data_IF_955691225941
#
_entry.id   IF_955691225941
#
_cell.length_a   1.000
_cell.length_b   1.000
_cell.length_c   1.000
_cell.angle_alpha   90.00
_cell.angle_beta   90.00
_cell.angle_gamma   90.00
#
_symmetry.space_group_name_H-M   'P 1'
#
loop_
_entity.id
_entity.type
_entity.pdbx_description
1 polymer ?
#
# COMPACT_ATOMS: atom_id res chain seq x y z
N UNK A 1 37.28 4.05 8.02
CA UNK A 1 35.94 4.06 6.83
C UNK A 1 34.77 3.42 6.64
N UNK A 2 33.67 3.69 7.21
CA UNK A 2 32.33 2.63 6.91
C UNK A 2 32.24 2.12 5.35
N UNK A 3 32.17 0.69 5.43
CA UNK A 3 31.78 0.52 4.03
C UNK A 3 30.44 0.81 3.75
N UNK A 4 30.20 1.72 2.88
CA UNK A 4 29.04 2.31 2.23
C UNK A 4 28.68 1.80 1.07
N UNK A 5 29.80 0.99 0.34
CA UNK A 5 28.59 0.21 -0.73
C UNK A 5 27.51 -0.48 -0.79
N UNK A 6 26.77 -1.66 0.75
CA UNK A 6 25.90 -1.79 0.80
C UNK A 6 24.79 -1.12 0.65
N UNK A 7 25.09 0.45 0.70
CA UNK A 7 23.98 1.52 1.26
C UNK A 7 23.51 1.84 0.15
N UNK A 8 24.27 2.05 -0.98
CA UNK A 8 24.61 2.57 -2.00
C UNK A 8 23.46 1.44 -3.20
N UNK A 9 23.83 -0.01 -3.39
CA UNK A 9 23.20 -1.00 -3.87
C UNK A 9 21.79 -1.07 -3.24
N UNK A 10 21.28 -1.43 -2.03
CA UNK A 10 20.14 -0.89 -1.59
C UNK A 10 19.35 0.16 -2.09
N UNK A 11 20.29 1.03 -2.08
CA UNK A 11 19.07 2.63 -2.35
C UNK A 11 18.83 1.85 -4.56
N UNK A 12 19.51 2.29 -4.74
CA UNK A 12 19.24 1.87 -6.41
C UNK A 12 18.32 0.48 -6.19
N UNK A 13 18.50 -0.71 -5.65
CA UNK A 13 16.94 -1.20 -5.80
C UNK A 13 16.21 -1.13 -5.43
N UNK A 14 15.98 -0.16 -4.08
CA UNK A 14 14.59 0.47 -3.45
C UNK A 14 14.23 1.77 -4.62
N UNK A 15 15.06 2.02 -5.36
CA UNK A 15 14.70 2.96 -6.47
C UNK A 15 14.00 2.31 -7.71
N UNK A 16 14.70 1.28 -8.54
CA UNK A 16 14.37 0.52 -9.16
C UNK A 16 12.79 -0.47 -8.79
N UNK A 17 12.71 -0.82 -7.70
CA UNK A 17 11.92 -1.70 -7.82
C UNK A 17 10.08 -0.57 -7.24
N UNK A 18 10.79 0.33 -6.62
CA UNK A 18 9.72 1.50 -6.87
C UNK A 18 9.26 2.13 -7.89
N UNK A 19 10.34 2.28 -8.98
CA UNK A 19 9.61 2.59 -10.30
C UNK A 19 9.12 1.37 -11.38
N UNK A 20 9.50 0.31 -11.22
CA UNK A 20 8.67 -1.23 -11.72
C UNK A 20 7.00 -1.16 -10.80
N UNK A 21 7.16 -0.73 -9.47
CA UNK A 21 5.86 -0.62 -9.20
C UNK A 21 4.87 0.14 -9.88
N UNK A 22 5.34 1.24 -9.61
CA UNK A 22 5.01 2.53 -10.64
C UNK A 22 3.89 2.39 -12.06
N UNK A 23 4.93 1.53 -12.74
CA UNK A 23 4.81 1.30 -14.30
C UNK A 23 3.86 0.20 -14.09
N UNK A 24 3.80 -1.10 -12.94
CA UNK A 24 2.98 -1.93 -13.50
C UNK A 24 1.49 -1.80 -12.48
N UNK A 25 1.64 -0.60 -11.85
CA UNK A 25 -0.08 0.40 -11.00
C UNK A 25 -0.52 1.26 -11.85
N UNK A 26 0.75 1.98 -12.76
CA UNK A 26 -0.29 2.22 -14.40
C UNK A 26 -0.58 1.52 -15.30
N UNK A 27 -0.13 0.59 -15.46
CA UNK A 27 -0.85 -0.26 -16.78
C UNK A 27 -2.10 -1.03 -15.74
N UNK A 28 -2.23 -1.49 -14.62
CA UNK A 28 -3.30 -1.70 -13.74
C UNK A 28 -4.81 -0.23 -14.07
N UNK A 29 -4.53 0.77 -13.45
CA UNK A 29 -4.91 2.03 -13.40
C UNK A 29 -5.61 1.61 -15.02
N UNK A 30 -4.63 2.03 -15.91
CA UNK A 30 -5.05 2.15 -17.37
C UNK A 30 -6.10 1.22 -18.09
N UNK A 31 -5.75 -0.43 -17.60
CA UNK A 31 -6.77 -1.34 -17.53
C UNK A 31 -8.21 -0.88 -17.02
N UNK A 32 -8.12 -0.83 -15.85
CA UNK A 32 -9.62 -0.65 -14.90
C UNK A 32 -10.24 0.54 -15.53
N UNK A 33 -9.57 2.21 -15.75
CA UNK A 33 -10.22 2.81 -16.65
C UNK A 33 -10.94 2.64 -18.18
N UNK A 34 -10.62 1.97 -18.24
CA UNK A 34 -10.79 1.27 -19.74
C UNK A 34 -12.42 0.26 -19.51
N UNK A 35 -12.15 -0.37 -18.17
CA UNK A 35 -13.38 -1.27 -18.17
C UNK A 35 -14.03 -1.16 -16.92
N UNK A 36 -13.97 -0.03 -16.21
CA UNK A 36 -14.72 0.59 -15.42
C UNK A 36 -14.88 1.67 -14.91
N UNK A 37 -16.32 2.34 -14.11
CA UNK A 37 -16.84 3.83 -14.31
C UNK A 37 -15.12 4.08 -13.40
N UNK A 38 -14.74 5.91 -13.10
CA UNK A 38 -13.74 6.00 -12.46
C UNK A 38 -13.58 6.25 -11.41
N UNK A 39 -14.28 5.09 -10.76
CA UNK A 39 -13.74 4.71 -9.13
C UNK A 39 -13.11 2.87 -8.81
N UNK A 40 -12.40 2.92 -8.73
CA UNK A 40 -11.54 1.00 -7.75
C UNK A 40 -12.10 1.18 -6.71
N UNK A 41 -12.88 0.08 -6.23
CA UNK A 41 -13.17 -0.22 -4.87
C UNK A 41 -12.42 -1.50 -4.58
N UNK A 42 -11.47 -1.37 -3.55
CA UNK A 42 -10.61 -2.12 -3.12
C UNK A 42 -10.89 -2.48 -1.15
N UNK A 43 -10.66 -3.73 -1.12
CA UNK A 43 -10.70 -4.39 0.50
C UNK A 43 -8.98 -4.17 0.98
N UNK A 44 -8.78 -3.43 1.66
CA UNK A 44 -7.90 -4.27 2.55
C UNK A 44 -7.60 -5.06 3.95
N UNK A 45 -7.37 -6.12 4.19
CA UNK A 45 -7.26 -6.78 5.48
C UNK A 45 -6.04 -6.33 5.89
N UNK A 46 -6.18 -6.25 7.58
CA UNK A 46 -4.47 -5.93 8.61
C UNK A 46 -5.22 -6.68 9.51
N UNK A 47 -4.74 -7.72 10.39
CA UNK A 47 -4.65 -8.29 11.33
C UNK A 47 -3.57 -7.21 12.58
N UNK A 48 -4.11 -7.14 13.38
CA UNK A 48 -3.53 -6.48 14.70
C UNK A 48 -4.25 -7.35 16.04
N UNK A 49 -3.40 -7.15 16.76
CA UNK A 49 -3.51 -7.22 18.27
C UNK A 49 -4.34 -5.91 19.04
N UNK A 50 -5.10 -6.10 20.10
CA UNK A 50 -5.53 -5.00 20.72
C UNK A 50 -4.36 -4.30 21.47
N UNK A 51 -3.28 -4.41 21.51
CA UNK A 51 -2.24 -3.71 22.00
C UNK A 51 -1.34 -2.84 20.54
N UNK A 52 -1.61 -3.41 19.90
CA UNK A 52 -1.14 -3.03 18.30
C UNK A 52 -1.88 -1.55 18.11
N UNK A 53 -3.38 -1.84 18.49
CA UNK A 53 -4.59 -1.07 17.78
C UNK A 53 -4.24 0.27 18.99
N UNK A 54 -3.91 0.11 19.99
CA UNK A 54 -3.51 0.67 21.42
C UNK A 54 -2.65 1.74 21.46
N UNK A 55 -1.18 1.24 20.95
CA UNK A 55 0.01 2.01 20.13
C UNK A 55 -0.47 2.53 19.08
N UNK A 56 -1.04 2.42 17.98
CA UNK A 56 -1.32 3.10 17.17
C UNK A 56 -2.19 4.36 17.63
N UNK A 57 -2.78 4.60 18.01
CA UNK A 57 -4.13 5.26 18.63
C UNK A 57 -2.90 6.21 19.82
N UNK A 58 -1.60 6.13 20.48
CA UNK A 58 -0.91 6.90 20.90
C UNK A 58 0.56 7.55 19.98
N UNK A 59 0.24 6.53 18.92
CA UNK A 59 1.14 7.46 17.99
C UNK A 59 0.45 8.62 16.72
N UNK A 60 -0.89 8.85 16.85
CA UNK A 60 -1.67 9.72 16.05
C UNK A 60 -0.39 11.30 15.77
N UNK A 61 -0.13 11.65 14.68
CA UNK A 61 0.87 13.00 14.86
C UNK A 61 2.42 12.21 14.79
N UNK A 62 2.51 10.72 14.89
CA UNK A 62 3.89 10.67 15.27
C UNK A 62 4.25 9.63 13.32
N UNK A 63 5.25 9.01 13.34
CA UNK A 63 6.00 8.30 12.42
C UNK A 63 5.65 7.26 12.82
N UNK A 64 4.86 5.87 12.12
CA UNK A 64 4.53 4.39 12.79
C UNK A 64 5.10 3.83 11.43
N UNK A 65 6.02 2.80 11.79
CA UNK A 65 6.65 1.85 11.56
C UNK A 65 5.92 0.32 12.16
N UNK A 66 4.79 -0.31 10.79
CA UNK A 66 4.60 -1.41 11.46
C UNK A 66 5.23 -2.99 10.47
N UNK A 67 5.28 -4.13 11.45
CA UNK A 67 6.21 -5.07 11.06
C UNK A 67 4.59 -5.96 10.14
N UNK A 68 3.82 -5.21 9.43
CA UNK A 68 2.84 -6.19 9.20
C UNK A 68 2.54 -6.02 7.50
N UNK A 69 1.86 -7.30 6.95
CA UNK A 69 1.22 -7.11 5.69
C UNK A 69 -0.07 -6.44 5.07
N UNK A 70 -0.45 -5.19 5.25
CA UNK A 70 -1.80 -4.69 4.13
C UNK A 70 -2.23 -6.16 2.97
N UNK A 71 -2.67 -6.73 3.48
CA UNK A 71 -3.38 -7.09 1.96
C UNK A 71 -3.95 -6.34 1.69
N UNK A 72 -4.50 -6.27 -0.53
CA UNK A 72 -5.05 -5.33 -0.95
C UNK A 72 -5.67 -6.37 -2.17
N UNK A 73 -7.12 -6.18 -2.03
CA UNK A 73 -7.45 -7.53 -2.98
C UNK A 73 -9.09 -6.23 -3.68
N UNK A 74 -9.75 -6.85 -4.44
CA UNK A 74 -11.06 -6.21 -5.13
C UNK A 74 -11.89 -7.41 -4.70
N UNK A 75 -11.48 -8.39 -4.11
CA UNK A 75 -12.83 -9.20 -3.35
C UNK A 75 -12.87 -9.18 -2.03
N UNK A 76 -13.69 -9.10 -1.85
CA UNK A 76 -14.20 -8.21 -0.24
C UNK A 76 -13.65 -9.70 0.82
N UNK A 77 -14.33 -10.68 0.19
CA UNK A 77 -14.16 -12.26 0.91
C UNK A 77 -12.77 -12.36 0.59
N UNK A 78 -11.41 -12.25 0.17
CA UNK A 78 -9.77 -12.35 0.04
C UNK A 78 -9.84 -11.29 1.21
N UNK A 79 -10.38 -10.37 1.23
CA UNK A 79 -10.21 -9.23 2.46
C UNK A 79 -10.10 -9.24 3.62
N UNK A 80 -11.15 -9.99 3.40
CA UNK A 80 -11.95 -10.87 5.10
C UNK A 80 -10.90 -11.43 5.48
N UNK A 81 -10.45 -13.12 4.89
CA UNK A 81 -9.36 -13.94 5.08
C UNK A 81 -8.11 -12.95 5.52
N UNK A 82 -7.97 -12.11 5.15
CA UNK A 82 -6.33 -11.35 5.99
C UNK A 82 -7.32 -10.44 6.81
N UNK A 83 -8.03 -9.82 6.96
CA UNK A 83 -8.53 -9.07 8.11
C UNK A 83 -9.34 -9.99 9.28
N UNK A 84 -8.45 -10.67 10.58
CA UNK A 84 -8.43 -11.35 11.48
C UNK A 84 -9.83 -10.26 12.57
N UNK A 85 -9.47 -8.96 12.05
CA UNK A 85 -10.17 -7.93 12.99
C UNK A 85 -10.50 -6.62 12.41
N UNK A 86 -9.75 -6.28 11.47
CA UNK A 86 -9.46 -4.55 10.91
C UNK A 86 -10.02 -4.77 8.78
N UNK A 87 -10.96 -4.70 8.56
CA UNK A 87 -11.06 -4.70 6.59
C UNK A 87 -11.77 -3.03 7.18
N UNK A 88 -10.99 -2.43 5.54
CA UNK A 88 -11.10 -1.03 5.38
C UNK A 88 -11.36 -1.34 3.42
N UNK A 89 -12.26 -0.66 3.44
CA UNK A 89 -12.84 -0.58 1.92
C UNK A 89 -12.25 0.98 2.11
N UNK A 90 -11.99 0.98 1.16
CA UNK A 90 -10.96 2.52 0.04
C UNK A 90 -11.41 2.20 -1.55
N UNK A 91 -12.18 3.12 -1.65
CA UNK A 91 -12.21 3.74 -2.87
C UNK A 91 -11.35 4.28 -3.60
N UNK A 92 -10.81 4.39 -4.82
CA UNK A 92 -9.57 4.97 -5.24
C UNK A 92 -10.44 5.31 -6.64
N UNK A 93 -10.14 7.09 -6.45
CA UNK A 93 -10.48 7.65 -7.99
C UNK A 93 -9.32 7.45 -8.92
N UNK A 94 -9.12 6.70 -9.94
CA UNK A 94 -8.25 6.18 -10.99
C UNK A 94 -8.21 7.62 -11.35
N UNK A 95 -8.81 8.59 -11.88
CA UNK A 95 -8.17 9.48 -12.65
C UNK A 95 -7.15 10.21 -11.97
N UNK A 96 -7.40 10.61 -10.47
CA UNK A 96 -6.44 11.47 -9.29
C UNK A 96 -4.78 10.74 -9.11
N UNK A 97 -4.74 9.34 -9.30
CA UNK A 97 -3.77 8.85 -9.38
C UNK A 97 -2.44 8.34 -10.18
N UNK A 98 -2.83 9.29 -11.72
CA UNK A 98 -2.00 9.79 -12.54
C UNK A 98 -1.12 11.08 -12.00
N UNK A 99 -1.51 11.76 -10.92
CA UNK A 99 -0.67 12.87 -10.57
C UNK A 99 -0.14 12.70 -9.35
N UNK A 100 -0.15 11.46 -9.02
CA UNK A 100 0.38 11.19 -7.24
C UNK A 100 2.06 11.20 -7.68
N UNK A 101 2.53 12.29 -7.04
CA UNK A 101 3.90 12.26 -7.41
C UNK A 101 4.63 11.53 -6.28
N UNK A 102 5.14 10.40 -5.98
CA UNK A 102 5.70 9.54 -4.94
C UNK A 102 6.73 10.41 -4.53
N UNK A 103 7.45 11.55 -4.25
CA UNK A 103 8.52 12.19 -3.59
C UNK A 103 9.99 10.99 -3.13
#
# INVERSE_FOLDING_TARGET
TEDTDPLYKLRYFIIDLCLTLKSINNKYIDFYQDQFESSLVVYRGLTLSDNDINELKQSIGKYVSTNGFLSTSLSREVGEKFSFNILSEITIDTRLQKNLIYA
#
